data_IF_071695644979
#
_entry.id   IF_071695644979
#
_cell.length_a   1.000
_cell.length_b   1.000
_cell.length_c   1.000
_cell.angle_alpha   90.00
_cell.angle_beta   90.00
_cell.angle_gamma   90.00
#
_symmetry.space_group_name_H-M   'P 1'
#
loop_
_entity.id
_entity.type
_entity.pdbx_description
1 polymer ?
#
# COMPACT_ATOMS: atom_id res chain seq x y z
N UNK A 1 5.41 -6.19 6.93
CA UNK A 1 5.53 -6.90 8.10
C UNK A 1 5.42 -8.22 7.59
N UNK A 2 4.42 -9.17 7.02
CA UNK A 2 4.17 -10.45 6.67
C UNK A 2 5.16 -11.22 5.99
N UNK A 3 5.75 -10.67 5.14
CA UNK A 3 7.17 -11.53 4.16
C UNK A 3 7.90 -11.22 4.83
N UNK A 4 8.28 -10.31 5.44
CA UNK A 4 9.96 -9.71 6.22
C UNK A 4 9.97 -10.19 7.64
N UNK A 5 8.72 -10.07 8.73
CA UNK A 5 8.71 -10.21 9.84
C UNK A 5 9.15 -8.46 10.28
N UNK A 6 9.23 -7.18 9.52
CA UNK A 6 9.43 -5.87 9.23
C UNK A 6 8.77 -5.06 9.28
N UNK A 7 8.33 -4.04 10.09
CA UNK A 7 7.65 -2.73 9.23
C UNK A 7 8.28 -2.23 8.13
N UNK A 8 7.83 -1.82 7.02
CA UNK A 8 8.81 -1.34 6.10
C UNK A 8 8.16 0.02 5.61
N UNK A 9 6.79 0.26 5.97
CA UNK A 9 5.71 1.66 5.87
C UNK A 9 5.39 1.48 7.44
N UNK A 10 5.53 3.05 7.94
CA UNK A 10 5.64 3.15 9.65
C UNK A 10 4.25 3.67 9.28
N UNK A 11 3.50 4.58 8.44
CA UNK A 11 2.46 5.20 8.30
C UNK A 11 1.19 4.32 8.41
N UNK A 12 0.07 4.66 9.29
CA UNK A 12 -1.46 4.41 9.45
C UNK A 12 -2.11 4.35 8.39
N UNK A 13 -2.90 3.37 7.90
CA UNK A 13 -4.04 3.31 7.10
C UNK A 13 -5.22 3.31 7.95
N UNK A 14 -6.15 3.88 6.85
CA UNK A 14 -7.46 4.20 7.67
C UNK A 14 -8.41 3.55 6.93
N UNK A 15 -9.63 2.77 7.33
CA UNK A 15 -10.90 2.30 6.90
C UNK A 15 -11.62 3.48 5.93
N UNK A 16 -11.61 3.68 4.41
CA UNK A 16 -12.49 4.66 3.98
C UNK A 16 -13.27 4.06 3.28
N UNK A 17 -14.32 4.99 2.91
CA UNK A 17 -15.69 4.25 1.76
C UNK A 17 -15.05 3.30 0.40
N UNK A 18 -13.87 3.60 -0.20
CA UNK A 18 -13.59 3.06 -1.27
C UNK A 18 -12.36 2.27 -0.83
N UNK A 19 -11.60 2.12 0.67
CA UNK A 19 -10.77 0.82 0.73
C UNK A 19 -10.02 1.34 1.32
N UNK A 20 -8.77 0.95 1.91
CA UNK A 20 -7.82 1.57 3.21
C UNK A 20 -7.10 2.65 2.37
N UNK A 21 -7.11 3.84 3.54
CA UNK A 21 -6.15 5.18 2.64
C UNK A 21 -4.79 6.02 3.73
N UNK A 22 -4.02 5.60 3.25
CA UNK A 22 -2.74 6.26 3.81
C UNK A 22 -3.32 8.06 3.68
N UNK A 23 -4.18 8.32 5.23
CA UNK A 23 -5.04 9.73 5.40
C UNK A 23 -3.41 10.91 5.03
N UNK A 24 -2.23 10.95 5.16
CA UNK A 24 -1.56 11.88 5.24
C UNK A 24 -1.58 12.15 3.93
N UNK A 25 -1.17 11.23 2.95
CA UNK A 25 -1.01 10.88 1.37
C UNK A 25 -2.22 11.64 0.81
N UNK A 26 -3.33 10.97 1.17
CA UNK A 26 -4.51 11.66 0.88
C UNK A 26 -5.20 13.66 0.53
N UNK A 27 -4.86 13.83 1.82
CA UNK A 27 -4.63 15.23 2.08
C UNK A 27 -3.73 16.34 1.27
N UNK A 28 -2.67 15.71 0.93
CA UNK A 28 -1.35 15.70 0.21
C UNK A 28 -2.00 16.03 -1.49
N UNK A 29 -2.11 15.08 -1.81
CA UNK A 29 -2.77 14.77 -3.21
C UNK A 29 -4.31 15.33 -3.61
N UNK A 30 -5.03 15.44 -2.55
CA UNK A 30 -6.04 16.00 -2.88
C UNK A 30 -6.97 17.49 -3.93
N UNK A 31 -5.88 17.96 -2.96
CA UNK A 31 -5.78 19.87 -4.20
C UNK A 31 -5.75 19.51 -5.50
N UNK A 32 -5.22 18.81 -6.00
CA UNK A 32 -4.85 18.18 -7.35
C UNK A 32 -6.32 17.65 -7.94
N UNK A 33 -7.23 17.09 -6.86
CA UNK A 33 -8.66 16.61 -7.65
C UNK A 33 -8.65 15.91 -8.23
N UNK A 34 -9.15 16.07 -9.63
CA UNK A 34 -8.98 14.63 -10.93
C UNK A 34 -8.22 14.87 -12.09
N UNK A 35 -7.16 15.95 -11.57
CA UNK A 35 -6.13 15.81 -12.74
C UNK A 35 -5.00 15.01 -12.23
N UNK A 36 -4.37 14.52 -13.32
CA UNK A 36 -3.11 14.19 -13.47
C UNK A 36 -2.09 14.49 -12.48
N UNK A 37 -1.88 13.62 -11.22
CA UNK A 37 -0.62 14.02 -10.77
C UNK A 37 0.98 12.92 -11.19
N UNK A 38 1.41 14.11 -11.90
CA UNK A 38 2.87 13.26 -12.50
C UNK A 38 4.00 14.19 -11.29
N UNK A 39 5.07 13.18 -12.15
CA UNK A 39 6.44 13.75 -11.70
C UNK A 39 6.83 15.31 -11.18
N UNK A 40 6.32 16.05 -12.20
CA UNK A 40 6.62 17.31 -12.51
C UNK A 40 5.98 18.03 -11.39
N UNK A 41 4.60 17.46 -10.86
CA UNK A 41 4.53 18.50 -9.74
C UNK A 41 4.74 18.43 -8.28
N UNK A 42 6.09 17.55 -8.31
CA UNK A 42 6.77 17.68 -6.92
C UNK A 42 8.11 17.85 -7.50
N UNK A 43 8.45 18.89 -6.52
CA UNK A 43 9.45 19.60 -6.70
C UNK A 43 10.93 18.64 -6.49
N UNK A 44 10.70 17.63 -5.48
CA UNK A 44 11.39 16.70 -4.81
C UNK A 44 11.51 15.46 -5.38
N UNK A 45 10.80 15.49 -6.23
CA UNK A 45 10.77 13.66 -7.44
C UNK A 45 11.79 13.85 -8.18
N UNK A 46 13.00 13.43 -7.19
CA UNK A 46 14.14 13.79 -8.42
C UNK A 46 14.97 12.32 -8.22
N UNK A 47 15.34 12.22 -8.95
CA UNK A 47 16.47 10.79 -9.09
C UNK A 47 17.35 10.92 -8.01
N UNK A 48 17.86 11.26 -7.40
CA UNK A 48 19.11 11.93 -6.36
C UNK A 48 17.90 11.49 -4.95
N UNK A 49 16.62 11.53 -5.01
CA UNK A 49 15.83 11.57 -3.69
C UNK A 49 15.38 10.33 -3.79
N UNK A 50 14.69 10.00 -5.13
CA UNK A 50 14.59 8.18 -5.32
C UNK A 50 15.83 7.48 -4.51
N UNK A 51 16.63 7.31 -5.05
CA UNK A 51 18.41 6.73 -5.17
C UNK A 51 18.32 6.92 -3.27
N UNK A 52 17.96 7.72 -2.77
CA UNK A 52 18.54 7.76 -1.28
C UNK A 52 17.94 7.33 -0.39
N UNK A 53 15.86 7.51 -0.42
CA UNK A 53 15.30 6.80 -0.25
C UNK A 53 15.30 5.22 -0.43
N UNK A 54 15.33 4.72 -1.53
CA UNK A 54 15.98 2.96 -1.76
C UNK A 54 17.02 2.51 -0.84
N UNK A 55 17.85 3.60 -0.69
CA UNK A 55 18.88 2.83 0.64
C UNK A 55 18.74 2.48 1.60
N UNK A 56 17.20 2.74 2.29
CA UNK A 56 16.70 2.46 3.29
C UNK A 56 16.00 1.15 3.43
N UNK A 57 16.03 0.20 1.90
CA UNK A 57 15.35 -1.11 2.07
C UNK A 57 16.82 -1.92 1.23
N UNK A 58 16.69 -2.83 1.32
CA UNK A 58 17.53 -4.52 1.24
C UNK A 58 16.77 -4.48 -0.18
N UNK A 59 17.88 -5.37 -1.38
CA UNK A 59 17.45 -5.58 -2.43
C UNK A 59 16.23 -6.40 -2.62
N UNK A 60 16.08 -7.27 -1.41
CA UNK A 60 15.14 -8.28 -1.32
C UNK A 60 13.91 -7.78 -1.26
N UNK A 61 13.53 -6.96 -0.35
CA UNK A 61 12.97 -5.75 -0.13
C UNK A 61 12.26 -4.92 -1.75
N UNK A 62 12.98 -4.22 -1.95
CA UNK A 62 12.88 -3.46 -3.25
C UNK A 62 12.26 -4.39 -4.64
N UNK A 63 12.96 -5.27 -4.50
CA UNK A 63 11.96 -6.45 -5.76
C UNK A 63 11.03 -6.87 -5.32
N UNK A 64 10.90 -7.19 -4.27
CA UNK A 64 9.20 -7.30 -3.31
C UNK A 64 8.47 -6.37 -3.66
N UNK A 65 8.69 -5.17 -3.14
CA UNK A 65 7.85 -3.68 -3.81
C UNK A 65 7.59 -3.95 -5.33
N UNK A 66 8.65 -3.62 -6.13
CA UNK A 66 8.07 -4.02 -7.24
C UNK A 66 7.38 -5.03 -7.66
N UNK A 67 7.51 -6.33 -7.63
CA UNK A 67 6.54 -7.45 -7.87
C UNK A 67 5.01 -6.83 -7.41
N UNK A 68 5.08 -6.32 -6.53
CA UNK A 68 3.60 -5.72 -5.92
C UNK A 68 3.01 -4.68 -6.27
N UNK A 69 3.89 -3.65 -6.88
CA UNK A 69 3.72 -2.66 -8.45
C UNK A 69 2.62 -3.49 -9.36
N UNK A 70 4.22 -4.18 -10.06
CA UNK A 70 3.74 -4.74 -11.09
C UNK A 70 2.32 -5.50 -11.39
N UNK A 71 2.01 -6.36 -10.14
CA UNK A 71 0.90 -6.91 -10.28
C UNK A 71 0.01 -6.13 -10.11
N UNK A 72 -0.30 -5.15 -9.12
CA UNK A 72 -1.32 -4.38 -9.02
C UNK A 72 -1.87 -3.46 -10.42
N UNK A 73 -0.61 -2.88 -11.11
CA UNK A 73 -0.34 -1.77 -12.09
C UNK A 73 -1.47 -2.48 -12.95
N UNK A 74 -2.10 -3.53 -13.33
CA UNK A 74 -3.15 -4.12 -14.58
C UNK A 74 -4.49 -3.67 -13.78
N UNK A 75 -4.49 -3.31 -13.10
CA UNK A 75 -5.80 -2.80 -12.66
C UNK A 75 -6.80 -1.85 -12.40
N UNK A 76 -7.70 -1.12 -12.89
CA UNK A 76 -8.37 0.08 -12.60
C UNK A 76 -8.51 0.42 -11.46
N UNK A 77 -8.40 1.65 -11.21
CA UNK A 77 -9.18 2.38 -9.72
C UNK A 77 -10.54 1.66 -9.26
N UNK A 78 -11.49 1.37 -9.76
CA UNK A 78 -12.67 0.59 -9.89
C UNK A 78 -12.70 -1.22 -9.26
N UNK A 79 -11.42 -1.31 -9.89
CA UNK A 79 -10.86 -2.84 -9.84
C UNK A 79 -10.33 -3.13 -8.65
N UNK A 80 -9.32 -1.73 -8.16
CA UNK A 80 -8.89 -2.08 -6.59
C UNK A 80 -9.36 -1.58 -5.80
N UNK A 81 -10.64 -1.00 -5.87
CA UNK A 81 -11.66 -1.00 -5.17
C UNK A 81 -12.53 -2.24 -4.26
N UNK A 82 -12.56 -2.77 -5.92
CA UNK A 82 -13.66 -4.18 -5.40
C UNK A 82 -12.51 -5.20 -5.02
N UNK A 83 -11.57 -5.38 -4.84
CA UNK A 83 -10.68 -5.84 -4.34
C UNK A 83 -10.26 -5.75 -3.02
N UNK A 84 -9.95 -4.34 -2.35
CA UNK A 84 -10.29 -4.00 -0.96
C UNK A 84 -11.70 -4.40 -0.48
N UNK A 85 -12.71 -4.19 -1.19
CA UNK A 85 -14.07 -4.95 -0.26
C UNK A 85 -13.79 -5.95 0.14
N UNK A 86 -13.02 -6.74 -0.56
CA UNK A 86 -13.18 -8.25 -0.13
C UNK A 86 -11.95 -8.70 1.05
N UNK A 87 -10.98 -7.70 1.51
CA UNK A 87 -9.98 -7.52 2.46
C UNK A 87 -10.60 -7.60 4.03
N UNK A 88 -10.35 -8.83 4.45
CA UNK A 88 -10.56 -8.68 5.95
C UNK A 88 -10.06 -7.69 7.00
N UNK A 89 -8.77 -6.85 6.97
CA UNK A 89 -8.46 -5.71 7.82
C UNK A 89 -9.45 -4.46 7.37
N UNK A 90 -9.67 -4.47 6.55
CA UNK A 90 -10.35 -2.87 5.55
C UNK A 90 -11.84 -3.36 5.89
N UNK A 91 -12.48 -4.71 5.94
CA UNK A 91 -14.34 -4.69 5.94
C UNK A 91 -14.19 -4.85 7.01
N UNK A 92 -13.60 -5.23 8.46
CA UNK A 92 -13.84 -5.70 9.55
C UNK A 92 -13.30 -4.04 10.97
N UNK A 93 -13.11 -2.98 10.19
CA UNK A 93 -12.62 -1.99 10.64
C UNK A 93 -13.51 -0.89 10.57
N UNK A 94 -14.09 -0.19 11.44
CA UNK A 94 -15.22 1.04 11.02
C UNK A 94 -14.43 2.18 10.29
N UNK A 95 -15.51 2.61 9.44
CA UNK A 95 -15.16 4.00 8.95
C UNK A 95 -14.40 5.01 9.66
N UNK A 96 -13.18 5.47 9.13
CA UNK A 96 -12.52 6.20 9.50
C UNK A 96 -11.74 6.03 10.58
N UNK A 97 -11.72 4.47 11.09
CA UNK A 97 -10.83 4.24 12.02
C UNK A 97 -9.67 3.68 11.87
N UNK A 98 -8.17 3.67 12.38
CA UNK A 98 -7.05 2.87 11.96
C UNK A 98 -7.41 1.56 12.08
N UNK A 99 -6.94 0.92 10.92
CA UNK A 99 -6.99 -0.69 10.29
C UNK A 99 -5.27 -1.01 11.25
N UNK A 100 -5.60 -1.64 12.40
CA UNK A 100 -4.18 -2.24 13.49
C UNK A 100 -3.25 -3.04 12.20
N UNK A 101 -2.16 -2.50 12.45
CA UNK A 101 -0.88 -3.53 12.00
C UNK A 101 -0.55 -5.02 12.28
N UNK A 102 -1.89 -5.14 13.33
CA UNK A 102 -2.07 -6.82 13.54
C UNK A 102 -2.78 -7.20 13.29
N UNK A 103 -3.99 -6.59 12.64
CA UNK A 103 -5.25 -7.50 11.51
C UNK A 103 -4.45 -7.28 10.30
N UNK A 104 -3.89 -6.31 10.10
CA UNK A 104 -2.96 -6.66 8.50
C UNK A 104 -1.91 -7.73 8.60
N UNK A 105 -1.03 -7.78 9.35
CA UNK A 105 -0.27 -8.66 9.52
C UNK A 105 -0.78 -10.62 9.89
N UNK A 106 -2.08 -10.37 10.06
CA UNK A 106 -2.84 -11.58 10.55
C UNK A 106 -3.24 -12.22 9.20
N UNK A 107 -3.77 -11.41 8.49
CA UNK A 107 -4.42 -11.83 7.08
C UNK A 107 -3.72 -11.52 5.56
N UNK A 108 -2.75 -11.01 5.44
CA UNK A 108 -1.39 -11.35 5.07
C UNK A 108 -1.04 -12.63 4.83
N UNK A 109 -0.65 -12.65 6.69
CA UNK A 109 0.16 -13.80 6.99
C UNK A 109 -0.47 -15.00 6.34
N UNK A 110 -1.72 -15.72 6.71
CA UNK A 110 -2.45 -16.31 6.18
C UNK A 110 -2.41 -16.63 4.70
N UNK A 111 -2.70 -15.09 3.40
CA UNK A 111 -2.58 -15.73 2.26
C UNK A 111 -1.27 -15.87 1.54
N UNK A 112 -0.08 -15.62 2.57
CA UNK A 112 0.99 -16.08 2.17
C UNK A 112 1.52 -17.39 2.27
N UNK A 113 0.74 -17.98 3.59
CA UNK A 113 0.59 -19.58 4.09
C UNK A 113 -0.49 -19.95 2.85
N UNK A 114 -1.32 -19.70 2.64
CA UNK A 114 -2.38 -20.16 0.87
C UNK A 114 -1.39 -20.37 -0.06
N UNK A 115 -0.91 -19.63 -0.85
CA UNK A 115 0.15 -19.29 -2.18
C UNK A 115 1.09 -19.99 -1.18
N UNK A 116 1.87 -20.70 -0.75
CA UNK A 116 2.96 -21.06 -0.30
C UNK A 116 2.61 -22.59 -0.37
N UNK A 117 1.15 -23.16 -0.39
CA UNK A 117 0.65 -24.37 -0.40
C UNK A 117 0.54 -25.03 -1.37
N UNK A 118 0.26 -24.27 -2.76
CA UNK A 118 -0.32 -24.29 -4.06
C UNK A 118 0.98 -24.43 -4.80
N UNK A 119 2.02 -24.39 -4.47
CA UNK A 119 3.36 -24.42 -5.37
C UNK A 119 4.41 -25.69 -4.62
#
# INVERSE_FOLDING_TARGET
MAKFQEKIIDEKFKAWKYGSVLEEMYYFLKEYGKSYVGKDNFKDFTTEKIAEIEKSFTKEQLKFIEKVFIYFNKYSALELVTISHVEGPWKETNYGEEISDDAILSYFHEKLKQIEQLI
#
